data_IF_676454438949
#
_entry.id   IF_676454438949
#
_cell.length_a   1.000
_cell.length_b   1.000
_cell.length_c   1.000
_cell.angle_alpha   90.00
_cell.angle_beta   90.00
_cell.angle_gamma   90.00
#
_symmetry.space_group_name_H-M   'P 1'
#
loop_
_entity.id
_entity.type
_entity.pdbx_description
1 polymer ?
#
# COMPACT_ATOMS: atom_id res chain seq x y z
N UNK A 1 -8.58 52.52 8.51
CA UNK A 1 -8.16 52.96 10.18
C UNK A 1 -8.91 51.82 10.86
N UNK A 2 -7.96 51.32 11.97
CA UNK A 2 -8.03 50.25 12.66
C UNK A 2 -9.31 49.81 13.74
N UNK A 3 -9.85 49.05 14.49
CA UNK A 3 -9.84 49.14 15.48
C UNK A 3 -10.38 48.27 15.45
N UNK A 4 -9.52 46.07 16.12
CA UNK A 4 -9.24 46.09 17.35
C UNK A 4 -9.96 46.08 18.19
N UNK A 5 -10.41 44.48 18.43
CA UNK A 5 -10.88 43.31 19.60
C UNK A 5 -10.26 42.20 19.59
N UNK A 6 -9.37 42.34 19.76
CA UNK A 6 -8.82 40.68 20.07
C UNK A 6 -9.97 39.69 21.21
N UNK A 7 -10.31 38.42 20.96
CA UNK A 7 -9.40 37.44 21.68
C UNK A 7 -9.06 36.00 21.50
N UNK A 8 -8.57 34.91 21.67
CA UNK A 8 -8.46 34.52 22.80
C UNK A 8 -6.86 33.81 22.68
N UNK A 9 -5.50 34.20 23.61
CA UNK A 9 -4.58 33.34 23.06
C UNK A 9 -4.33 32.17 24.31
N UNK A 10 -5.53 30.90 24.21
CA UNK A 10 -5.89 29.49 25.06
C UNK A 10 -4.56 28.79 23.45
N UNK A 11 -3.80 28.46 23.75
CA UNK A 11 -2.75 27.53 22.98
C UNK A 11 -3.59 25.92 23.25
N UNK A 12 -3.90 25.97 21.60
CA UNK A 12 -4.25 25.00 21.17
C UNK A 12 -2.40 24.35 20.74
N UNK A 13 -2.28 23.81 21.91
CA UNK A 13 -1.04 22.37 21.70
C UNK A 13 -1.54 21.41 20.22
N UNK A 14 -1.20 22.02 19.24
CA UNK A 14 -1.02 21.42 18.07
C UNK A 14 -0.05 20.73 18.34
N UNK A 15 0.45 19.51 18.83
CA UNK A 15 0.86 17.98 18.79
C UNK A 15 -0.47 17.31 17.78
N UNK A 16 0.10 18.05 16.43
CA UNK A 16 -0.60 17.35 15.35
C UNK A 16 0.81 16.22 14.76
N UNK A 17 0.70 14.82 15.72
CA UNK A 17 1.07 13.89 14.80
C UNK A 17 1.31 14.14 13.48
N UNK A 18 2.45 14.77 13.17
CA UNK A 18 2.72 14.31 11.18
C UNK A 18 2.33 12.96 11.02
N UNK A 19 1.07 12.76 10.40
CA UNK A 19 0.67 11.68 9.68
C UNK A 19 1.78 11.20 9.10
N UNK A 20 2.01 9.73 9.54
CA UNK A 20 2.82 8.73 8.59
C UNK A 20 1.76 8.87 7.39
N UNK A 21 3.65 8.78 6.37
CA UNK A 21 2.41 8.17 5.02
C UNK A 21 3.30 7.33 4.19
N UNK A 22 2.57 6.00 4.39
CA UNK A 22 3.03 4.73 4.05
C UNK A 22 3.09 4.96 2.52
N UNK A 23 2.91 6.09 1.35
CA UNK A 23 2.87 6.09 0.06
C UNK A 23 3.18 7.01 -0.44
N UNK A 24 3.96 6.97 -1.44
CA UNK A 24 4.39 8.11 -2.17
C UNK A 24 2.85 8.78 -2.50
N UNK A 25 3.19 9.99 -2.99
CA UNK A 25 2.01 11.04 -3.25
C UNK A 25 1.85 11.31 -5.08
N UNK A 26 2.63 10.37 -5.96
CA UNK A 26 2.86 10.58 -7.39
C UNK A 26 2.56 9.67 -7.88
N UNK A 27 1.72 9.93 -9.10
CA UNK A 27 1.51 8.65 -10.18
C UNK A 27 2.74 7.52 -10.08
N UNK A 28 2.81 6.44 -10.87
CA UNK A 28 3.74 5.80 -11.15
C UNK A 28 4.17 5.82 -12.60
N UNK A 29 5.69 6.58 -12.67
CA UNK A 29 5.89 6.63 -14.38
C UNK A 29 7.21 5.99 -14.56
N UNK A 30 7.63 5.33 -15.30
CA UNK A 30 8.85 5.06 -15.83
C UNK A 30 9.84 5.93 -15.74
N UNK A 31 11.02 5.69 -15.10
CA UNK A 31 12.21 6.27 -14.69
C UNK A 31 12.79 6.48 -15.46
N UNK A 32 13.09 5.14 -16.17
CA UNK A 32 14.18 5.13 -16.66
C UNK A 32 14.43 5.99 -18.48
N UNK A 33 12.56 5.44 -19.04
CA UNK A 33 12.70 5.66 -20.14
C UNK A 33 13.57 5.02 -21.29
N UNK A 34 13.90 3.90 -21.19
CA UNK A 34 15.07 3.66 -21.66
C UNK A 34 15.38 3.32 -23.13
N UNK A 35 14.10 3.47 -23.98
CA UNK A 35 14.40 3.49 -24.95
C UNK A 35 14.48 5.04 -25.20
N UNK A 36 14.10 6.26 -25.01
CA UNK A 36 14.35 7.56 -25.12
C UNK A 36 15.50 8.07 -24.87
N UNK A 37 15.96 7.72 -23.67
CA UNK A 37 17.21 8.15 -23.01
C UNK A 37 18.80 7.41 -23.53
N UNK A 38 18.76 6.01 -23.47
CA UNK A 38 19.73 5.24 -23.97
C UNK A 38 19.36 4.35 -24.81
N UNK A 39 18.45 4.44 -25.50
CA UNK A 39 18.22 3.64 -26.88
C UNK A 39 17.62 1.94 -26.66
N UNK A 40 16.74 1.58 -27.83
CA UNK A 40 15.81 -0.11 -27.58
C UNK A 40 17.01 -0.71 -27.48
N UNK A 41 17.99 -0.64 -28.46
CA UNK A 41 19.75 -1.38 -28.16
C UNK A 41 20.52 -1.34 -27.28
N UNK A 42 20.42 -0.11 -25.95
CA UNK A 42 21.28 -0.38 -24.95
C UNK A 42 21.49 -2.22 -24.49
N UNK A 43 22.43 -2.26 -23.84
CA UNK A 43 22.85 -4.16 -23.55
C UNK A 43 24.17 -4.05 -22.63
N UNK A 44 24.29 -2.58 -22.17
CA UNK A 44 24.79 -2.87 -20.74
C UNK A 44 23.89 -3.06 -19.34
N UNK A 45 24.75 -3.76 -18.08
CA UNK A 45 23.80 -3.45 -17.10
C UNK A 45 23.13 -2.29 -16.25
N UNK A 46 21.95 -2.63 -16.10
CA UNK A 46 21.52 -1.11 -15.57
C UNK A 46 21.99 -1.32 -14.01
N UNK A 47 21.81 -0.26 -13.35
CA UNK A 47 21.69 0.02 -12.01
C UNK A 47 20.88 0.73 -12.05
N UNK A 48 19.55 0.88 -10.54
CA UNK A 48 18.70 2.01 -10.15
C UNK A 48 18.95 2.53 -9.11
N UNK A 49 18.98 3.12 -9.14
CA UNK A 49 18.68 3.82 -7.79
C UNK A 49 17.02 4.61 -7.25
N UNK A 50 16.36 3.52 -6.61
CA UNK A 50 15.06 4.07 -5.89
C UNK A 50 14.93 4.88 -4.76
N UNK A 51 15.66 6.03 -4.49
CA UNK A 51 16.05 6.73 -3.40
C UNK A 51 14.58 7.62 -2.42
N UNK A 52 14.64 7.05 -1.28
CA UNK A 52 13.18 7.37 -0.46
C UNK A 52 12.47 7.10 -1.23
N UNK A 53 12.02 5.93 -2.04
CA UNK A 53 11.00 5.28 -2.66
C UNK A 53 9.76 5.61 -2.04
N UNK A 54 9.06 5.82 -1.05
CA UNK A 54 8.02 5.22 -0.68
C UNK A 54 7.42 4.29 -0.45
N UNK A 55 7.29 3.88 -1.97
CA UNK A 55 6.51 2.60 -2.11
C UNK A 55 7.37 1.97 -4.13
N UNK A 56 7.10 0.62 -3.96
CA UNK A 56 7.48 -0.15 -5.29
C UNK A 56 6.58 0.44 -6.64
N UNK A 57 5.69 1.32 -6.60
CA UNK A 57 5.08 1.57 -8.16
C UNK A 57 5.84 1.40 -9.19
N UNK A 58 7.13 2.73 -8.44
CA UNK A 58 8.26 3.28 -9.84
C UNK A 58 9.09 2.19 -9.83
N UNK A 59 9.60 1.58 -9.12
CA UNK A 59 10.52 0.19 -8.90
C UNK A 59 9.59 -0.63 -10.53
N UNK A 60 8.36 -1.27 -10.31
CA UNK A 60 7.52 -2.22 -11.02
C UNK A 60 7.21 -1.16 -12.28
N UNK A 61 6.98 -0.19 -12.78
CA UNK A 61 6.50 0.89 -13.82
C UNK A 61 7.93 0.87 -14.47
N UNK A 62 9.08 1.10 -14.19
CA UNK A 62 10.06 0.51 -14.84
C UNK A 62 10.72 -0.14 -15.74
N UNK A 63 10.69 -1.36 -13.99
CA UNK A 63 11.31 -2.71 -14.85
C UNK A 63 10.44 -3.39 -15.88
N UNK A 64 8.95 -3.09 -15.90
CA UNK A 64 7.65 -3.56 -16.69
C UNK A 64 7.69 -2.21 -18.40
N UNK A 65 8.24 -1.44 -18.15
CA UNK A 65 8.37 -0.52 -19.60
C UNK A 65 9.87 -0.76 -19.87
N UNK A 66 10.78 -2.18 -19.48
CA UNK A 66 11.98 -2.57 -20.18
C UNK A 66 11.62 -2.87 -21.84
N UNK A 67 12.14 -3.07 -22.49
CA UNK A 67 11.96 -3.66 -23.69
C UNK A 67 12.00 -5.31 -23.78
N UNK A 68 11.09 -5.63 -24.78
CA UNK A 68 11.82 -7.17 -24.51
C UNK A 68 12.93 -7.85 -24.90
N UNK A 69 13.77 -7.05 -25.66
CA UNK A 69 14.88 -7.09 -26.03
C UNK A 69 16.13 -7.14 -24.82
N UNK A 70 15.57 -6.00 -24.19
CA UNK A 70 16.86 -5.98 -22.64
C UNK A 70 16.91 -7.78 -22.22
N UNK A 71 17.98 -7.72 -22.01
CA UNK A 71 18.65 -9.40 -21.20
C UNK A 71 19.37 -9.35 -20.26
N UNK A 72 20.20 -8.36 -19.84
CA UNK A 72 21.09 -8.02 -19.31
C UNK A 72 20.56 -8.04 -17.66
N UNK A 73 21.27 -8.55 -16.71
CA UNK A 73 21.14 -8.25 -15.30
C UNK A 73 20.48 -7.08 -14.95
N UNK A 74 19.78 -6.82 -14.29
CA UNK A 74 19.36 -5.45 -13.79
C UNK A 74 19.65 -5.33 -11.76
N UNK A 75 20.29 -4.49 -11.28
CA UNK A 75 20.85 -4.19 -9.88
C UNK A 75 19.29 -3.02 -9.85
N UNK A 76 19.02 -3.32 -8.39
CA UNK A 76 17.64 -2.03 -8.14
C UNK A 76 18.17 -1.99 -6.86
N UNK A 77 18.44 -0.50 -6.24
CA UNK A 77 18.27 -0.36 -5.03
C UNK A 77 17.43 0.65 -4.52
N UNK A 78 16.68 0.27 -3.61
CA UNK A 78 15.18 0.81 -2.85
C UNK A 78 15.65 1.01 -1.21
N UNK A 79 15.87 2.31 -0.80
CA UNK A 79 15.49 2.46 0.13
C UNK A 79 14.60 3.72 1.05
N UNK A 80 14.29 3.70 2.33
CA UNK A 80 13.26 5.05 2.66
C UNK A 80 13.77 5.08 3.77
N UNK A 81 13.52 6.31 4.74
CA UNK A 81 14.00 6.45 6.31
C UNK A 81 12.42 5.73 6.63
N UNK A 82 11.34 5.54 7.20
CA UNK A 82 10.66 4.85 7.29
C UNK A 82 10.80 3.05 7.19
N UNK A 83 10.87 2.69 8.30
CA UNK A 83 11.16 1.19 8.13
C UNK A 83 10.03 0.24 8.14
N UNK A 84 8.89 1.17 8.60
CA UNK A 84 7.71 0.15 8.33
C UNK A 84 7.39 0.56 6.43
N UNK A 85 7.73 1.35 5.56
CA UNK A 85 7.45 1.28 3.94
C UNK A 85 8.47 0.33 3.71
N UNK A 86 9.66 0.20 4.61
CA UNK A 86 11.25 -1.01 3.73
C UNK A 86 10.05 -2.09 4.41
N UNK A 87 9.63 -2.64 5.27
CA UNK A 87 8.91 -3.73 5.53
C UNK A 87 7.85 -4.40 4.93
N UNK A 88 6.87 -3.29 4.20
CA UNK A 88 6.18 -3.43 3.05
C UNK A 88 6.97 -3.75 2.14
N UNK A 89 7.52 -2.90 1.21
CA UNK A 89 7.63 -3.54 0.55
C UNK A 89 8.70 -4.79 -0.03
N UNK A 90 9.52 -5.07 1.42
CA UNK A 90 10.60 -6.22 1.61
C UNK A 90 9.14 -7.36 1.49
N UNK A 91 7.87 -7.33 2.33
CA UNK A 91 7.06 -8.67 2.51
C UNK A 91 6.22 -8.86 0.90
N UNK A 92 6.07 -7.65 0.38
CA UNK A 92 5.38 -8.05 -0.61
C UNK A 92 6.48 -8.79 -1.86
N UNK A 93 7.93 -8.15 -2.02
CA UNK A 93 8.61 -9.00 -2.89
C UNK A 93 8.85 -10.27 -2.27
N UNK A 94 8.79 -10.93 -1.15
CA UNK A 94 9.02 -11.96 -0.65
C UNK A 94 7.49 -12.74 -0.92
N UNK A 95 6.41 -12.11 -0.77
CA UNK A 95 4.84 -12.64 -1.02
C UNK A 95 4.92 -13.18 -2.32
N UNK A 96 5.35 -12.10 -3.79
CA UNK A 96 5.81 -12.35 -4.87
C UNK A 96 6.61 -13.60 -5.45
N UNK A 97 7.42 -13.69 -4.57
CA UNK A 97 8.60 -14.79 -4.59
C UNK A 97 8.46 -16.28 -4.06
N UNK A 98 7.72 -16.10 -3.34
CA UNK A 98 7.28 -17.44 -2.63
C UNK A 98 6.35 -18.13 -2.79
N UNK A 99 5.12 -17.38 -3.86
CA UNK A 99 4.04 -18.03 -4.05
C UNK A 99 3.77 -17.93 -5.27
N UNK A 100 4.28 -19.27 -5.97
CA UNK A 100 4.19 -19.84 -7.24
C UNK A 100 3.05 -18.79 -8.44
N UNK A 101 2.25 -19.00 -7.81
CA UNK A 101 0.65 -19.13 -8.77
C UNK A 101 0.68 -17.48 -8.63
N UNK A 102 0.41 -17.05 -9.73
CA UNK A 102 0.74 -15.02 -9.63
C UNK A 102 -0.85 -14.64 -8.75
N UNK A 103 -1.64 -15.02 -9.08
CA UNK A 103 -3.07 -14.66 -9.24
C UNK A 103 -3.69 -15.44 -7.21
N UNK A 104 -3.01 -15.97 -6.63
CA UNK A 104 -2.86 -16.34 -6.05
C UNK A 104 -2.03 -15.32 -5.02
N UNK A 105 -0.75 -15.09 -5.42
CA UNK A 105 0.60 -13.81 -4.68
C UNK A 105 -0.38 -12.84 -5.26
N UNK A 106 -1.01 -12.01 -5.84
CA UNK A 106 -1.57 -10.87 -6.22
C UNK A 106 -3.00 -10.81 -4.58
N UNK A 107 -3.58 -11.71 -4.30
CA UNK A 107 -4.55 -11.76 -3.32
C UNK A 107 -3.91 -11.66 -1.67
N UNK A 108 -3.00 -12.78 -1.88
CA UNK A 108 -2.09 -12.39 -0.64
C UNK A 108 -1.27 -10.86 -0.24
N UNK A 109 -1.44 -10.28 -1.15
CA UNK A 109 -0.57 -9.18 -1.15
C UNK A 109 -1.57 -7.79 -1.03
N UNK A 110 -2.68 -8.26 -1.98
CA UNK A 110 -3.93 -7.45 -1.51
C UNK A 110 -4.26 -7.52 0.10
N UNK A 111 -4.06 -8.04 0.55
CA UNK A 111 -4.71 -8.77 1.75
C UNK A 111 -3.99 -7.97 3.07
N UNK A 112 -2.63 -8.31 2.94
CA UNK A 112 -1.61 -7.92 3.68
C UNK A 112 -1.62 -6.51 3.58
N UNK A 113 -2.10 -5.59 2.21
CA UNK A 113 -1.62 -3.98 2.15
C UNK A 113 -2.94 -3.37 2.73
N UNK A 114 -3.80 -4.15 2.13
CA UNK A 114 -5.31 -3.10 2.24
C UNK A 114 -6.04 -3.58 3.70
N UNK A 115 -6.30 -4.48 3.66
CA UNK A 115 -7.02 -5.40 4.91
C UNK A 115 -6.74 -4.78 5.77
N UNK A 116 -7.60 -4.65 6.44
CA UNK A 116 -7.48 -3.96 8.08
C UNK A 116 -7.68 -5.91 9.00
N UNK A 117 -7.45 -6.64 8.31
CA UNK A 117 -7.65 -7.96 8.82
C UNK A 117 -7.16 -8.78 7.81
N UNK A 118 -6.68 -10.20 8.00
CA UNK A 118 -5.73 -11.04 7.17
C UNK A 118 -7.05 -12.74 8.13
N UNK A 119 -6.79 -13.17 6.87
CA UNK A 119 -7.64 -14.60 6.68
C UNK A 119 -6.29 -15.53 7.20
N UNK A 120 -6.60 -16.98 7.60
CA UNK A 120 -5.85 -17.90 8.43
C UNK A 120 -4.40 -18.11 7.12
N UNK A 121 -4.77 -18.16 5.85
CA UNK A 121 -4.17 -18.33 4.83
C UNK A 121 -3.09 -17.58 4.73
N UNK A 122 -3.31 -16.45 5.10
CA UNK A 122 -2.34 -15.21 4.62
C UNK A 122 -1.45 -15.21 5.93
N UNK A 123 -1.93 -15.35 7.23
CA UNK A 123 -1.03 -15.56 8.25
C UNK A 123 0.11 -16.91 8.13
N UNK A 124 -0.78 -17.96 7.61
CA UNK A 124 0.58 -19.15 7.70
C UNK A 124 1.33 -18.73 6.20
N UNK A 125 1.31 -18.19 5.09
CA UNK A 125 2.13 -17.92 4.38
C UNK A 125 2.94 -16.93 5.29
N UNK A 126 2.66 -15.75 6.33
CA UNK A 126 3.41 -14.68 6.74
C UNK A 126 4.65 -15.55 7.68
N UNK A 127 4.32 -16.50 8.74
CA UNK A 127 4.82 -17.03 9.17
C UNK A 127 5.66 -18.41 9.02
N UNK A 128 5.45 -19.25 7.75
CA UNK A 128 5.82 -20.31 7.65
C UNK A 128 6.92 -19.81 6.04
N UNK A 129 6.55 -19.18 5.69
CA UNK A 129 7.42 -19.16 4.15
C UNK A 129 8.38 -17.79 4.29
N UNK A 130 7.62 -16.67 5.09
CA UNK A 130 8.11 -15.64 4.85
C UNK A 130 9.41 -14.98 6.33
N UNK A 131 8.66 -15.08 7.24
CA UNK A 131 9.42 -14.97 8.79
C UNK A 131 10.49 -16.39 8.59
N UNK A 132 10.83 -17.09 7.56
CA UNK A 132 11.79 -17.96 8.07
C UNK A 132 12.84 -17.23 7.10
N UNK A 133 13.08 -16.94 5.94
CA UNK A 133 13.99 -15.78 5.59
C UNK A 133 14.65 -14.41 5.82
N UNK A 134 13.57 -13.79 7.08
CA UNK A 134 14.16 -12.26 7.17
C UNK A 134 15.47 -12.90 8.45
N UNK A 135 16.42 -11.92 8.60
CA UNK A 135 17.12 -11.98 9.44
C UNK A 135 17.18 -11.33 10.59
N UNK A 136 16.69 -9.87 9.94
CA UNK A 136 16.66 -8.41 11.04
C UNK A 136 15.11 -9.04 11.67
N UNK A 137 15.54 -8.91 13.28
CA UNK A 137 14.48 -8.85 14.19
C UNK A 137 13.94 -7.52 13.93
N UNK A 138 13.75 -6.77 13.51
CA UNK A 138 12.92 -5.57 12.94
C UNK A 138 11.90 -5.96 12.18
N UNK A 139 12.39 -6.73 11.03
CA UNK A 139 11.41 -6.69 9.67
C UNK A 139 10.63 -8.28 10.58
N UNK A 140 10.87 -8.95 11.42
CA UNK A 140 10.31 -10.25 11.94
C UNK A 140 9.00 -9.60 12.79
N UNK A 141 9.10 -8.38 13.55
CA UNK A 141 8.00 -7.50 13.96
C UNK A 141 7.13 -7.75 13.18
N UNK A 142 7.06 -7.71 11.80
CA UNK A 142 5.84 -7.00 10.75
C UNK A 142 5.24 -8.40 10.18
N UNK A 143 5.75 -9.66 11.02
CA UNK A 143 5.17 -11.21 10.74
C UNK A 143 4.10 -11.26 12.04
N UNK A 144 4.65 -10.93 12.97
CA UNK A 144 3.41 -10.90 14.05
C UNK A 144 2.55 -9.96 14.31
N UNK A 145 1.34 -10.92 14.96
CA UNK A 145 -0.10 -9.72 14.74
C UNK A 145 0.56 -9.05 16.37
N UNK A 146 0.51 -7.82 16.31
CA UNK A 146 0.29 -6.74 17.25
C UNK A 146 -0.41 -7.23 18.21
N UNK A 147 0.74 -7.08 19.96
CA UNK A 147 -0.03 -7.78 21.32
C UNK A 147 -1.26 -6.67 21.56
N UNK A 148 -2.35 -7.53 22.22
CA UNK A 148 -3.67 -7.01 22.25
C UNK A 148 -4.38 -6.17 21.44
N UNK A 149 -4.44 -6.71 20.20
CA UNK A 149 -4.89 -5.87 18.96
C UNK A 149 -6.29 -6.88 18.58
N UNK A 150 -7.06 -6.56 18.80
CA UNK A 150 -8.27 -7.12 18.09
C UNK A 150 -8.79 -6.90 16.97
N UNK A 151 -9.86 -7.73 16.71
CA UNK A 151 -10.28 -7.54 15.05
C UNK A 151 -11.26 -6.29 15.17
N UNK A 152 -12.27 -6.07 16.19
CA UNK A 152 -12.46 -4.83 16.29
C UNK A 152 -12.16 -3.42 16.57
N UNK A 153 -10.73 -3.82 17.68
CA UNK A 153 -9.88 -2.75 17.30
C UNK A 153 -9.09 -2.34 16.29
N UNK A 154 -9.24 -3.36 15.07
CA UNK A 154 -8.69 -3.08 13.67
C UNK A 154 -9.05 -2.37 13.25
N UNK A 155 -10.86 -2.83 13.26
CA UNK A 155 -12.08 -2.03 12.28
C UNK A 155 -12.42 -0.62 12.60
N UNK A 156 -12.09 -0.15 14.13
CA UNK A 156 -12.31 0.96 14.32
C UNK A 156 -11.35 1.82 14.15
N UNK A 157 -10.05 1.39 13.99
CA UNK A 157 -8.65 2.07 13.26
C UNK A 157 -8.69 2.40 11.70
N UNK A 158 -9.26 1.15 11.07
CA UNK A 158 -9.44 1.57 9.75
C UNK A 158 -11.06 2.68 9.48
N UNK A 159 -11.92 2.51 10.15
CA UNK A 159 -13.21 3.29 10.51
C UNK A 159 -12.54 4.95 10.57
N UNK A 160 -11.58 4.94 11.64
CA UNK A 160 -11.26 6.35 12.08
C UNK A 160 -10.65 7.30 11.50
N UNK A 161 -10.27 6.34 10.26
CA UNK A 161 -9.35 6.96 9.21
C UNK A 161 -9.97 7.42 7.72
N UNK A 162 -10.70 5.97 7.20
CA UNK A 162 -11.43 6.24 5.81
C UNK A 162 -13.40 6.51 6.04
N UNK A 163 -13.41 6.89 7.23
CA UNK A 163 -14.70 7.41 7.61
C UNK A 163 -14.87 8.66 8.94
N UNK A 164 -13.60 9.16 8.62
CA UNK A 164 -13.40 10.42 9.64
C UNK A 164 -14.46 11.48 9.40
N UNK A 165 -15.12 12.21 10.47
CA UNK A 165 -16.28 13.18 9.93
C UNK A 165 -15.48 14.17 9.12
N UNK A 166 -14.60 14.74 9.33
CA UNK A 166 -13.87 15.81 8.01
C UNK A 166 -13.77 15.29 6.60
N UNK A 167 -14.00 13.92 6.97
CA UNK A 167 -14.16 13.39 5.08
C UNK A 167 -15.14 13.27 4.97
N UNK A 168 -16.27 13.39 5.59
CA UNK A 168 -18.00 12.88 5.06
C UNK A 168 -17.87 13.95 3.45
N UNK A 169 -17.71 14.94 2.92
CA UNK A 169 -17.81 15.83 1.85
C UNK A 169 -16.79 15.02 1.00
N UNK A 170 -15.40 14.81 1.56
CA UNK A 170 -15.10 14.24 0.26
C UNK A 170 -15.12 13.08 -0.46
N UNK A 171 -15.61 12.27 0.84
CA UNK A 171 -16.27 10.44 0.19
C UNK A 171 -17.54 10.77 -0.22
N UNK A 172 -18.39 11.76 -0.47
CA UNK A 172 -19.71 11.30 -0.93
C UNK A 172 -19.57 12.52 -2.22
N UNK A 173 -18.49 13.00 -2.58
CA UNK A 173 -17.98 13.85 -3.76
C UNK A 173 -17.71 12.58 -4.47
N UNK A 174 -16.73 11.88 -4.09
CA UNK A 174 -15.82 10.84 -4.89
C UNK A 174 -16.89 9.61 -4.86
N UNK A 175 -17.63 9.40 -3.99
CA UNK A 175 -19.27 8.53 -3.97
C UNK A 175 -19.96 9.01 -5.24
N UNK A 176 -20.57 10.55 -6.06
CA UNK A 176 -21.38 10.61 -6.82
C UNK A 176 -20.82 10.45 -7.77
N UNK A 177 -19.76 10.11 -8.52
CA UNK A 177 -19.49 9.46 -9.79
C UNK A 177 -19.17 8.71 -9.97
N UNK A 178 -19.29 7.15 -9.19
CA UNK A 178 -19.51 6.24 -9.51
C UNK A 178 -20.24 5.56 -9.68
N UNK A 179 -20.42 4.32 -10.24
CA UNK A 179 -21.72 3.48 -10.61
C UNK A 179 -22.09 3.26 -9.29
N UNK A 180 -23.19 2.71 -9.25
CA UNK A 180 -24.14 1.83 -8.14
C UNK A 180 -23.42 0.98 -7.52
N UNK A 181 -23.04 -0.28 -8.06
CA UNK A 181 -22.11 -1.35 -7.86
C UNK A 181 -20.96 -1.03 -6.96
N UNK A 182 -20.20 0.23 -7.74
CA UNK A 182 -18.48 0.58 -6.86
C UNK A 182 -18.69 1.45 -5.75
N UNK A 183 -20.04 2.15 -5.64
CA UNK A 183 -20.61 3.21 -4.23
C UNK A 183 -20.57 1.47 -3.08
N UNK A 184 -21.25 0.92 -3.45
CA UNK A 184 -21.56 -0.37 -2.71
C UNK A 184 -20.01 -0.99 -1.94
N UNK A 185 -19.28 -1.45 -3.38
CA UNK A 185 -17.76 -2.00 -2.57
C UNK A 185 -17.19 -1.04 -1.82
N UNK A 186 -17.03 0.37 -2.43
CA UNK A 186 -16.63 1.34 -1.90
C UNK A 186 -16.89 0.99 -0.38
N UNK A 187 -18.43 1.68 0.21
CA UNK A 187 -18.67 2.02 1.41
C UNK A 187 -18.32 0.51 2.15
N UNK A 188 -18.39 -0.49 1.57
CA UNK A 188 -18.48 -1.99 2.58
C UNK A 188 -16.95 -1.58 3.10
N UNK A 189 -15.48 -1.66 2.12
CA UNK A 189 -14.62 -1.70 2.11
C UNK A 189 -14.28 -0.34 3.19
N UNK A 190 -14.57 0.45 3.10
CA UNK A 190 -14.59 1.79 4.21
C UNK A 190 -15.19 1.29 5.79
N UNK A 191 -15.72 0.57 5.65
CA UNK A 191 -16.72 0.05 6.84
C UNK A 191 -15.93 -1.09 7.29
N UNK A 192 -15.58 -1.96 6.73
CA UNK A 192 -14.83 -3.30 7.51
C UNK A 192 -13.26 -3.26 7.30
N UNK A 193 -12.91 -2.23 6.41
CA UNK A 193 -11.71 -2.05 5.99
C UNK A 193 -11.10 -3.43 5.51
N UNK A 194 -12.02 -4.45 4.45
CA UNK A 194 -11.03 -5.33 3.71
C UNK A 194 -11.74 -5.31 2.35
N UNK A 195 -10.32 -5.60 1.62
CA UNK A 195 -10.75 -4.80 0.01
C UNK A 195 -10.60 -6.73 -0.41
N UNK A 196 -11.73 -6.80 -1.06
CA UNK A 196 -12.05 -8.08 -1.09
C UNK A 196 -12.85 -8.23 -2.48
N UNK A 197 -13.26 -8.85 -3.36
CA UNK A 197 -14.18 -9.39 -4.69
C UNK A 197 -15.68 -9.20 -4.04
N UNK A 198 -16.54 -8.70 -4.88
CA UNK A 198 -17.57 -8.38 -4.31
C UNK A 198 -18.60 -9.26 -3.04
N UNK A 199 -18.36 -10.96 -3.30
CA UNK A 199 -18.98 -11.70 -3.71
C UNK A 199 -18.15 -12.54 -2.44
N UNK A 200 -16.94 -12.01 -2.20
CA UNK A 200 -15.75 -12.94 -1.48
C UNK A 200 -16.18 -12.98 -0.05
N UNK A 201 -16.18 -14.33 0.72
CA UNK A 201 -16.70 -14.80 2.29
C UNK A 201 -15.88 -13.76 3.03
N UNK A 202 -16.16 -13.35 4.10
CA UNK A 202 -15.42 -12.11 4.77
C UNK A 202 -15.07 -13.04 6.67
N UNK A 203 -16.25 -13.94 6.54
CA UNK A 203 -15.92 -14.54 8.03
C UNK A 203 -14.97 -15.16 8.10
N UNK A 204 -13.48 -15.48 6.64
CA UNK A 204 -12.39 -16.16 7.52
C UNK A 204 -11.50 -15.07 8.30
N UNK A 205 -12.12 -13.34 7.53
CA UNK A 205 -10.92 -12.55 7.99
C UNK A 205 -10.93 -12.14 9.74
N UNK A 206 -10.10 -12.94 10.17
CA UNK A 206 -10.27 -12.21 11.76
C UNK A 206 -9.26 -12.12 12.32
N UNK A 207 -7.68 -11.84 11.66
CA UNK A 207 -6.52 -11.75 12.43
C UNK A 207 -6.24 -10.27 11.86
N UNK A 208 -6.06 -9.79 13.40
CA UNK A 208 -5.47 -8.13 12.91
C UNK A 208 -4.50 -8.27 12.11
N UNK A 209 -4.08 -7.06 11.02
CA UNK A 209 -3.13 -7.10 10.20
C UNK A 209 -1.84 -6.64 10.70
N UNK A 210 -0.60 -7.25 10.67
CA UNK A 210 0.65 -6.86 11.36
C UNK A 210 0.83 -5.38 11.25
N UNK A 211 1.04 -5.02 9.94
CA UNK A 211 0.86 -3.53 9.92
C UNK A 211 0.14 -2.06 10.50
N UNK A 212 -0.80 -2.67 11.34
CA UNK A 212 -1.80 -1.72 12.19
C UNK A 212 -0.82 -1.25 13.25
N UNK A 213 0.05 -1.59 13.29
CA UNK A 213 1.24 -0.94 14.73
C UNK A 213 0.54 0.77 15.02
N UNK A 214 0.77 0.63 16.58
CA UNK A 214 0.85 2.02 16.86
C UNK A 214 -0.76 2.65 16.69
N UNK A 215 -2.16 1.66 16.70
CA UNK A 215 -3.47 2.50 15.96
C UNK A 215 -3.50 3.17 15.26
N UNK A 216 -2.24 3.44 14.47
CA UNK A 216 -2.44 4.45 12.77
C UNK A 216 -2.02 3.28 11.27
N UNK A 217 -3.33 3.22 10.98
CA UNK A 217 -3.82 3.01 9.67
C UNK A 217 -3.15 4.24 9.11
N UNK A 218 -1.65 4.47 7.93
CA UNK A 218 -1.52 5.44 7.13
C UNK A 218 -2.42 5.28 5.91
N UNK A 219 -3.60 5.91 5.94
CA UNK A 219 -4.57 6.39 4.87
C UNK A 219 -3.80 5.80 3.29
N UNK A 220 -4.32 4.30 2.82
CA UNK A 220 -4.34 4.27 2.10
C UNK A 220 -5.45 4.18 1.41
N UNK A 221 -6.70 4.87 0.98
CA UNK A 221 -7.92 4.76 0.36
C UNK A 221 -7.20 3.73 -0.99
N UNK A 222 -7.86 3.04 -0.84
CA UNK A 222 -8.38 2.07 -2.65
C UNK A 222 -8.58 3.42 -3.07
N UNK A 223 -8.82 4.68 -2.64
CA UNK A 223 -9.61 5.66 -3.72
C UNK A 223 -7.69 6.63 -4.21
N UNK A 224 -6.83 6.56 -3.56
CA UNK A 224 -5.07 6.75 -3.99
C UNK A 224 -4.36 5.90 -5.10
N UNK A 225 -5.09 4.51 -5.60
CA UNK A 225 -4.30 3.97 -6.18
C UNK A 225 -5.81 3.69 -7.28
N UNK A 226 -6.91 3.82 -6.97
CA UNK A 226 -7.95 3.54 -8.21
C UNK A 226 -8.42 5.26 -8.30
N UNK A 227 -7.97 6.43 -8.03
CA UNK A 227 -7.76 8.17 -8.39
C UNK A 227 -7.85 8.15 -9.55
N UNK A 228 -8.33 8.63 -10.65
CA UNK A 228 -8.12 9.14 -11.96
C UNK A 228 -6.74 9.30 -12.43
N UNK A 229 -5.96 10.04 -11.09
CA UNK A 229 -4.25 9.90 -11.66
C UNK A 229 -3.54 8.69 -11.42
N UNK A 230 -3.99 7.41 -10.96
CA UNK A 230 -2.98 6.37 -11.17
C UNK A 230 -3.39 5.45 -11.88
N UNK A 231 -2.54 4.29 -12.06
CA UNK A 231 -2.55 3.21 -12.68
C UNK A 231 -4.46 2.45 -12.57
N UNK A 232 -4.93 2.55 -11.24
CA UNK A 232 -5.84 1.73 -10.91
C UNK A 232 -5.37 0.53 -10.36
N UNK A 233 -6.17 -0.69 -9.41
CA UNK A 233 -5.49 -1.69 -9.20
C UNK A 233 -5.46 -2.92 -9.92
N UNK A 234 -6.17 -2.66 -10.94
CA UNK A 234 -5.88 -4.28 -11.81
C UNK A 234 -5.03 -3.52 -13.07
N UNK A 235 -4.60 -2.51 -13.28
CA UNK A 235 -3.80 -2.20 -14.53
C UNK A 235 -1.89 -2.26 -13.15
N UNK A 236 -2.35 -1.83 -12.00
CA UNK A 236 -0.97 -2.36 -10.69
C UNK A 236 -0.34 -3.44 -11.31
N UNK A 237 -1.94 -4.63 -10.96
CA UNK A 237 -1.59 -5.85 -10.81
C UNK A 237 -0.74 -6.11 -12.29
N UNK A 238 -1.48 -6.28 -13.23
CA UNK A 238 -1.50 -6.43 -14.98
C UNK A 238 0.06 -5.89 -14.85
N UNK A 239 1.03 -4.64 -14.47
CA UNK A 239 2.04 -4.44 -14.78
C UNK A 239 2.97 -4.68 -13.66
N UNK A 240 2.40 -5.46 -12.20
CA UNK A 240 3.46 -6.17 -12.09
C UNK A 240 3.70 -7.47 -11.68
N UNK A 241 2.96 -7.94 -12.48
CA UNK A 241 2.55 -9.50 -13.14
C UNK A 241 3.50 -10.29 -14.21
N UNK A 242 4.36 -8.79 -15.15
CA UNK A 242 5.56 -9.32 -15.96
C UNK A 242 6.65 -9.66 -15.71
N UNK A 243 6.64 -8.37 -14.51
CA UNK A 243 7.91 -8.55 -13.81
C UNK A 243 8.60 -9.78 -12.76
N UNK A 244 7.69 -10.77 -13.03
CA UNK A 244 7.85 -11.75 -11.95
C UNK A 244 7.84 -12.97 -12.64
#
# INVERSE_FOLDING_TARGET
>A
MCANRAPDNTKCNNTGRAGKYLWGNVPAFDVLRLGANEGVSYDEQLRLLFAASGDLRNVIKTIGQLPNSYTQPIEVTINDRDLNIVAWNVIMLLISLVVDDIDIAADYIIHVWYSALLCKSDLDIMQHRIRPVLEEDDLLSFTDTPKGLTANRAHEIYKAVTLAEGRKDYCDRHLLLQSLSYRIALTRFREDGLLLPFEAARDAFRHPNPFLENSTFSRIEVSNISDAGYLGIYHTLDLMIPLL
#
